data_IF_117672606374
#
_entry.id   IF_117672606374
#
_cell.length_a   1.000
_cell.length_b   1.000
_cell.length_c   1.000
_cell.angle_alpha   90.00
_cell.angle_beta   90.00
_cell.angle_gamma   90.00
#
_symmetry.space_group_name_H-M   'P 1'
#
loop_
_entity.id
_entity.type
_entity.pdbx_description
1 polymer ?
2 non-polymer ?
3 non-polymer ?
4 non-polymer ?
5 non-polymer ?
6 non-polymer ?
7 water ?
#
# COMPACT_ATOMS: atom_id res chain seq x y z
N UNK A 29 19.75 8.45 32.49
CA UNK A 29 19.94 7.84 31.13
C UNK A 29 21.08 6.83 31.09
N UNK A 30 20.81 5.68 31.69
CA UNK A 30 21.71 4.55 31.65
C UNK A 30 21.15 3.59 30.61
N UNK A 31 21.98 3.23 29.65
CA UNK A 31 21.52 2.44 28.49
C UNK A 31 21.05 1.04 28.89
N UNK A 32 21.56 0.54 30.02
CA UNK A 32 21.15 -0.78 30.50
C UNK A 32 19.74 -0.79 31.10
N UNK A 33 19.19 0.38 31.38
CA UNK A 33 17.81 0.50 31.89
C UNK A 33 16.77 0.88 30.82
N UNK A 34 17.18 1.02 29.57
CA UNK A 34 16.24 1.21 28.45
C UNK A 34 15.29 0.01 28.36
N UNK A 35 13.98 0.25 28.41
CA UNK A 35 13.03 -0.86 28.43
C UNK A 35 13.01 -1.74 27.16
N UNK A 36 12.74 -3.03 27.33
CA UNK A 36 12.33 -3.89 26.23
C UNK A 36 10.95 -3.42 25.74
N UNK A 37 10.68 -3.60 24.43
CA UNK A 37 9.41 -3.09 23.84
C UNK A 37 8.18 -3.86 24.28
N UNK A 38 7.02 -3.22 24.13
CA UNK A 38 5.73 -3.81 24.48
C UNK A 38 4.87 -3.97 23.25
N UNK A 39 3.86 -4.82 23.36
CA UNK A 39 2.97 -5.14 22.25
C UNK A 39 1.69 -4.35 22.38
N UNK A 40 1.07 -4.04 21.24
CA UNK A 40 -0.21 -3.37 21.25
C UNK A 40 -1.23 -4.18 22.07
N UNK A 41 -2.02 -3.48 22.87
CA UNK A 41 -3.01 -4.12 23.75
C UNK A 41 -4.29 -4.46 22.99
N UNK A 42 -4.44 -5.75 22.62
CA UNK A 42 -5.58 -6.17 21.79
C UNK A 42 -6.93 -6.02 22.53
N UNK A 43 -6.89 -5.94 23.86
CA UNK A 43 -8.10 -5.74 24.64
C UNK A 43 -8.68 -4.33 24.43
N UNK A 44 -7.86 -3.41 23.93
CA UNK A 44 -8.34 -2.04 23.64
C UNK A 44 -9.23 -1.95 22.39
N UNK A 45 -9.31 -3.02 21.60
CA UNK A 45 -10.05 -3.02 20.33
C UNK A 45 -11.43 -3.66 20.45
N UNK A 46 -12.36 -3.22 19.62
CA UNK A 46 -13.62 -3.92 19.47
C UNK A 46 -13.44 -5.10 18.50
N UNK A 47 -14.35 -6.06 18.56
CA UNK A 47 -14.29 -7.23 17.70
C UNK A 47 -14.17 -6.82 16.23
N UNK A 48 -13.22 -7.43 15.54
CA UNK A 48 -13.05 -7.18 14.10
C UNK A 48 -12.55 -8.46 13.44
N UNK A 49 -13.10 -8.80 12.29
CA UNK A 49 -12.65 -9.98 11.54
C UNK A 49 -11.22 -9.86 11.09
N UNK A 50 -10.49 -10.96 11.16
CA UNK A 50 -9.19 -11.06 10.48
C UNK A 50 -9.42 -11.33 8.99
N UNK A 51 -8.57 -10.73 8.15
CA UNK A 51 -8.52 -11.03 6.73
C UNK A 51 -7.36 -11.99 6.49
N UNK A 52 -7.60 -12.98 5.64
CA UNK A 52 -6.57 -13.95 5.32
C UNK A 52 -6.57 -14.27 3.83
N UNK A 53 -5.50 -14.92 3.38
CA UNK A 53 -5.36 -15.35 2.00
C UNK A 53 -5.91 -16.75 1.83
N UNK A 54 -6.77 -16.95 0.84
CA UNK A 54 -7.18 -18.30 0.44
C UNK A 54 -7.13 -18.39 -1.08
N UNK A 55 -6.15 -19.15 -1.57
CA UNK A 55 -5.92 -19.25 -3.01
C UNK A 55 -5.64 -17.88 -3.59
N UNK A 56 -6.40 -17.51 -4.62
CA UNK A 56 -6.26 -16.20 -5.24
C UNK A 56 -7.16 -15.12 -4.66
N UNK A 57 -7.76 -15.35 -3.50
CA UNK A 57 -8.65 -14.37 -2.86
C UNK A 57 -8.22 -14.04 -1.45
N UNK A 58 -8.69 -12.89 -0.99
CA UNK A 58 -8.79 -12.62 0.44
C UNK A 58 -10.16 -13.09 0.92
N UNK A 59 -10.19 -13.61 2.13
CA UNK A 59 -11.44 -13.92 2.83
C UNK A 59 -11.42 -13.38 4.25
N UNK A 60 -12.58 -12.99 4.76
CA UNK A 60 -12.72 -12.65 6.18
C UNK A 60 -12.87 -13.94 6.99
N UNK A 61 -12.84 -13.82 8.31
CA UNK A 61 -12.85 -15.02 9.13
C UNK A 61 -14.25 -15.61 9.34
N UNK A 62 -15.25 -14.97 8.72
CA UNK A 62 -16.56 -15.58 8.53
C UNK A 62 -16.59 -16.39 7.23
N UNK A 63 -15.49 -16.38 6.48
CA UNK A 63 -15.39 -17.15 5.23
C UNK A 63 -15.84 -16.42 3.97
N UNK A 64 -16.29 -15.18 4.10
CA UNK A 64 -16.75 -14.39 2.96
C UNK A 64 -15.60 -13.73 2.20
N UNK A 65 -15.64 -13.75 0.87
CA UNK A 65 -14.62 -13.11 0.03
C UNK A 65 -14.54 -11.62 0.36
N UNK A 66 -13.32 -11.11 0.46
CA UNK A 66 -13.10 -9.74 0.86
C UNK A 66 -12.25 -9.01 -0.17
N UNK A 67 -12.57 -7.74 -0.38
CA UNK A 67 -11.80 -6.87 -1.27
C UNK A 67 -11.37 -5.61 -0.53
N UNK A 68 -10.06 -5.35 -0.46
CA UNK A 68 -9.59 -4.05 -0.02
C UNK A 68 -9.94 -2.99 -1.08
N UNK A 69 -10.62 -1.97 -0.57
CA UNK A 69 -11.06 -0.78 -1.28
C UNK A 69 -10.84 0.48 -0.42
N UNK A 70 -9.99 1.41 -0.86
CA UNK A 70 -9.74 2.55 -0.05
C UNK A 70 -8.75 3.45 -0.70
N UNK A 71 -7.97 4.13 0.14
CA UNK A 71 -7.07 5.16 -0.31
C UNK A 71 -5.77 5.13 0.47
N UNK A 72 -4.75 5.72 -0.12
CA UNK A 72 -3.59 6.16 0.62
C UNK A 72 -3.90 7.49 1.25
N UNK A 73 -3.36 7.71 2.44
CA UNK A 73 -3.21 9.06 2.98
C UNK A 73 -1.71 9.36 3.04
N UNK A 74 -1.34 10.58 3.39
CA UNK A 74 0.07 10.95 3.38
C UNK A 74 0.79 10.34 4.59
N UNK A 75 2.11 10.43 4.58
CA UNK A 75 2.91 9.99 5.73
C UNK A 75 2.43 10.67 7.00
N UNK A 76 2.44 9.92 8.10
CA UNK A 76 1.98 10.37 9.40
C UNK A 76 2.66 11.68 9.84
N UNK A 77 3.98 11.78 9.59
CA UNK A 77 4.73 12.99 9.92
C UNK A 77 4.29 14.20 9.12
N UNK A 78 3.98 14.02 7.84
CA UNK A 78 3.46 15.15 7.08
C UNK A 78 2.11 15.63 7.68
N UNK A 79 1.23 14.69 7.98
CA UNK A 79 -0.08 15.05 8.50
C UNK A 79 0.04 15.74 9.86
N UNK A 80 0.86 15.19 10.75
CA UNK A 80 1.05 15.80 12.08
C UNK A 80 1.56 17.25 11.94
N UNK A 81 2.45 17.49 11.01
CA UNK A 81 3.05 18.81 10.83
C UNK A 81 2.02 19.88 10.49
N UNK A 82 0.87 19.49 9.95
CA UNK A 82 -0.19 20.45 9.65
C UNK A 82 -1.44 20.19 10.51
N UNK A 83 -1.28 19.42 11.58
CA UNK A 83 -2.39 19.08 12.48
C UNK A 83 -3.55 18.39 11.79
N UNK A 84 -3.24 17.54 10.81
CA UNK A 84 -4.26 16.79 10.10
C UNK A 84 -4.25 15.32 10.45
N UNK A 85 -3.37 14.92 11.39
CA UNK A 85 -3.37 13.54 11.90
C UNK A 85 -4.35 13.45 13.05
N UNK A 86 -5.55 13.01 12.70
CA UNK A 86 -6.66 12.94 13.65
C UNK A 86 -7.75 11.98 13.16
N UNK A 87 -8.55 11.49 14.10
CA UNK A 87 -9.57 10.50 13.83
C UNK A 87 -10.59 11.00 12.83
N UNK A 88 -10.83 12.31 12.83
CA UNK A 88 -11.77 12.90 11.90
C UNK A 88 -11.43 12.62 10.45
N UNK A 89 -10.15 12.47 10.13
CA UNK A 89 -9.76 12.11 8.75
C UNK A 89 -10.28 10.71 8.39
N UNK A 90 -10.09 9.75 9.31
CA UNK A 90 -10.51 8.36 9.06
C UNK A 90 -12.05 8.29 9.00
N UNK A 91 -12.70 9.08 9.83
CA UNK A 91 -14.16 9.15 9.87
C UNK A 91 -14.71 9.70 8.54
N UNK A 92 -14.07 10.74 8.01
CA UNK A 92 -14.49 11.27 6.72
C UNK A 92 -14.44 10.15 5.67
N UNK A 93 -13.35 9.39 5.67
CA UNK A 93 -13.15 8.38 4.64
C UNK A 93 -14.11 7.21 4.78
N UNK A 94 -14.26 6.71 5.99
CA UNK A 94 -15.17 5.61 6.23
C UNK A 94 -16.64 6.01 6.01
N UNK A 95 -17.06 7.15 6.52
CA UNK A 95 -18.46 7.54 6.46
C UNK A 95 -18.87 8.13 5.12
N UNK A 96 -17.99 8.88 4.45
CA UNK A 96 -18.36 9.62 3.25
C UNK A 96 -17.75 9.15 1.93
N UNK A 97 -16.67 8.37 1.98
CA UNK A 97 -15.98 7.96 0.76
C UNK A 97 -16.05 6.45 0.48
N UNK A 98 -16.72 5.71 1.36
CA UNK A 98 -16.95 4.29 1.16
C UNK A 98 -15.75 3.38 1.36
N UNK A 99 -14.70 3.85 2.04
CA UNK A 99 -13.48 3.02 2.10
C UNK A 99 -13.65 1.91 3.12
N UNK A 100 -13.02 0.76 2.90
CA UNK A 100 -12.82 -0.22 3.96
C UNK A 100 -11.34 -0.39 4.36
N UNK A 101 -10.45 0.35 3.72
CA UNK A 101 -9.00 0.21 3.91
C UNK A 101 -8.30 1.59 3.81
N UNK A 102 -7.29 1.81 4.64
CA UNK A 102 -6.38 2.94 4.43
C UNK A 102 -4.95 2.41 4.34
N UNK A 103 -4.21 2.88 3.34
CA UNK A 103 -2.79 2.56 3.22
C UNK A 103 -1.97 3.70 3.81
N UNK A 104 -1.10 3.37 4.75
CA UNK A 104 -0.19 4.32 5.40
C UNK A 104 1.20 4.18 4.77
N UNK A 105 1.64 5.17 3.97
CA UNK A 105 2.96 5.10 3.36
C UNK A 105 4.00 5.70 4.31
N UNK A 106 4.63 4.83 5.07
CA UNK A 106 5.60 5.19 6.06
C UNK A 106 6.96 5.42 5.40
N UNK A 107 7.36 6.70 5.30
CA UNK A 107 8.58 7.05 4.60
C UNK A 107 9.76 6.89 5.55
N UNK A 108 10.85 6.23 5.10
CA UNK A 108 11.98 6.01 6.00
C UNK A 108 12.53 7.28 6.63
N UNK A 109 12.57 8.39 5.89
CA UNK A 109 13.09 9.64 6.45
C UNK A 109 12.24 10.13 7.63
N UNK A 110 10.94 9.86 7.56
CA UNK A 110 9.98 10.26 8.59
C UNK A 110 10.03 9.32 9.78
N UNK A 111 10.21 8.03 9.52
CA UNK A 111 10.45 7.02 10.55
C UNK A 111 11.66 7.43 11.39
N UNK A 112 12.74 7.87 10.73
CA UNK A 112 13.92 8.36 11.45
C UNK A 112 13.71 9.72 12.14
N UNK A 113 13.05 10.66 11.46
CA UNK A 113 12.82 11.98 12.01
C UNK A 113 11.91 11.92 13.26
N UNK A 114 10.77 11.27 13.17
CA UNK A 114 9.96 11.10 14.40
C UNK A 114 10.61 10.14 15.38
N UNK A 115 11.31 9.13 14.87
CA UNK A 115 11.89 8.09 15.68
C UNK A 115 10.91 6.95 15.80
N UNK A 116 11.42 5.70 15.82
CA UNK A 116 10.54 4.53 15.89
C UNK A 116 9.51 4.57 17.01
N UNK A 117 9.93 4.90 18.23
CA UNK A 117 9.01 4.87 19.37
C UNK A 117 7.82 5.80 19.16
N UNK A 118 8.09 7.01 18.68
CA UNK A 118 7.03 8.01 18.50
C UNK A 118 6.16 7.65 17.31
N UNK A 119 6.81 7.17 16.25
CA UNK A 119 6.08 6.79 15.04
C UNK A 119 5.14 5.65 15.39
N UNK A 120 5.62 4.66 16.13
CA UNK A 120 4.74 3.53 16.46
C UNK A 120 3.57 4.00 17.33
N UNK A 121 3.82 4.97 18.22
CA UNK A 121 2.74 5.52 19.03
C UNK A 121 1.64 6.15 18.19
N UNK A 122 2.02 6.79 17.08
CA UNK A 122 1.03 7.34 16.15
C UNK A 122 0.33 6.25 15.31
N UNK A 123 1.07 5.23 14.88
CA UNK A 123 0.42 4.10 14.26
C UNK A 123 -0.63 3.46 15.20
N UNK A 124 -0.33 3.40 16.50
CA UNK A 124 -1.31 2.89 17.46
C UNK A 124 -2.62 3.67 17.38
N UNK A 125 -2.53 4.97 17.22
CA UNK A 125 -3.70 5.81 17.13
C UNK A 125 -4.49 5.38 15.89
N UNK A 126 -3.80 5.21 14.76
CA UNK A 126 -4.47 4.78 13.53
C UNK A 126 -5.20 3.46 13.69
N UNK A 127 -4.58 2.52 14.42
CA UNK A 127 -5.14 1.21 14.68
C UNK A 127 -6.45 1.36 15.45
N UNK A 128 -6.43 2.17 16.50
CA UNK A 128 -7.62 2.37 17.30
C UNK A 128 -8.72 3.05 16.51
N UNK A 129 -8.37 4.04 15.70
CA UNK A 129 -9.36 4.75 14.89
C UNK A 129 -9.99 3.82 13.87
N UNK A 130 -9.13 3.07 13.19
CA UNK A 130 -9.56 2.21 12.11
C UNK A 130 -10.45 1.11 12.70
N UNK A 131 -10.02 0.50 13.80
CA UNK A 131 -10.78 -0.55 14.47
C UNK A 131 -12.17 -0.05 14.87
N UNK A 132 -12.27 1.18 15.36
CA UNK A 132 -13.52 1.70 15.82
C UNK A 132 -14.49 1.86 14.65
N UNK A 133 -13.95 2.15 13.47
CA UNK A 133 -14.73 2.37 12.27
C UNK A 133 -14.92 1.08 11.46
N UNK A 134 -14.35 -0.02 11.92
CA UNK A 134 -14.48 -1.28 11.20
C UNK A 134 -13.68 -1.31 9.90
N UNK A 135 -12.63 -0.52 9.78
CA UNK A 135 -11.81 -0.54 8.55
C UNK A 135 -10.39 -1.06 8.83
N UNK A 136 -9.64 -1.32 7.75
CA UNK A 136 -8.37 -2.00 7.80
C UNK A 136 -7.22 -1.10 7.39
N UNK A 137 -6.02 -1.42 7.89
CA UNK A 137 -4.78 -0.73 7.48
C UNK A 137 -3.85 -1.61 6.68
N UNK A 138 -3.23 -1.01 5.68
CA UNK A 138 -2.07 -1.56 5.00
C UNK A 138 -0.90 -0.72 5.46
N UNK A 139 0.07 -1.38 6.11
CA UNK A 139 1.29 -0.68 6.52
C UNK A 139 2.33 -0.88 5.44
N UNK A 140 2.77 0.23 4.84
CA UNK A 140 3.67 0.22 3.69
C UNK A 140 5.02 0.88 4.05
N UNK A 141 6.10 0.11 3.88
CA UNK A 141 7.42 0.63 4.06
C UNK A 141 7.72 1.36 2.76
N UNK A 142 7.61 2.69 2.80
CA UNK A 142 7.46 3.47 1.59
C UNK A 142 8.79 3.99 1.06
N UNK A 143 9.49 3.09 0.38
CA UNK A 143 10.73 3.40 -0.29
C UNK A 143 10.57 3.19 -1.80
N UNK A 144 11.46 3.82 -2.57
CA UNK A 144 11.50 3.68 -4.03
C UNK A 144 12.96 3.51 -4.42
N UNK A 145 13.30 2.37 -5.00
CA UNK A 145 14.67 2.07 -5.35
C UNK A 145 14.98 0.60 -5.24
N UNK A 146 16.27 0.32 -5.06
CA UNK A 146 16.76 -1.04 -5.08
C UNK A 146 17.43 -1.41 -3.78
N UNK A 147 16.68 -2.13 -2.95
CA UNK A 147 17.12 -2.44 -1.60
C UNK A 147 18.39 -3.28 -1.56
N UNK A 148 18.55 -4.24 -2.51
CA UNK A 148 19.78 -5.03 -2.47
C UNK A 148 21.07 -4.22 -2.60
N UNK A 149 21.07 -3.09 -3.31
CA UNK A 149 22.25 -2.24 -3.36
C UNK A 149 22.13 -1.01 -2.45
N UNK A 150 20.97 -0.86 -1.83
CA UNK A 150 20.68 0.27 -0.95
C UNK A 150 20.83 1.62 -1.67
N UNK A 151 20.31 1.70 -2.89
CA UNK A 151 20.34 2.94 -3.68
C UNK A 151 18.89 3.29 -4.05
N UNK A 152 18.55 4.57 -3.99
CA UNK A 152 17.12 5.00 -4.03
C UNK A 152 16.85 6.18 -4.97
N UNK A 153 15.59 6.38 -5.27
CA UNK A 153 15.20 7.45 -6.17
C UNK A 153 15.42 8.83 -5.53
N UNK A 154 15.33 8.93 -4.21
CA UNK A 154 15.39 10.24 -3.51
C UNK A 154 15.72 9.95 -2.04
N UNK A 155 16.41 10.89 -1.38
CA UNK A 155 16.78 10.70 0.03
C UNK A 155 15.61 10.44 1.01
N UNK A 156 14.42 10.94 0.72
CA UNK A 156 13.28 10.69 1.61
C UNK A 156 13.00 9.17 1.71
N UNK A 157 13.47 8.41 0.73
CA UNK A 157 13.24 6.96 0.68
C UNK A 157 14.44 6.15 1.16
N UNK A 158 15.52 6.84 1.54
CA UNK A 158 16.77 6.17 1.88
C UNK A 158 16.61 5.22 3.05
N UNK A 159 17.16 4.01 2.90
CA UNK A 159 17.12 3.01 3.95
C UNK A 159 18.27 2.02 3.72
N UNK A 160 18.32 0.99 4.55
CA UNK A 160 19.29 -0.07 4.43
C UNK A 160 18.53 -1.38 4.64
N UNK A 161 19.16 -2.49 4.28
CA UNK A 161 18.59 -3.81 4.58
C UNK A 161 18.39 -3.94 6.09
N UNK A 162 19.39 -3.52 6.87
CA UNK A 162 19.30 -3.58 8.31
C UNK A 162 18.12 -2.81 8.87
N UNK A 163 17.93 -1.57 8.41
CA UNK A 163 16.82 -0.73 8.92
C UNK A 163 15.46 -1.25 8.47
N UNK A 164 15.40 -1.81 7.25
CA UNK A 164 14.19 -2.39 6.74
C UNK A 164 13.78 -3.63 7.54
N UNK A 165 14.73 -4.50 7.83
CA UNK A 165 14.46 -5.66 8.69
C UNK A 165 13.97 -5.21 10.06
N UNK A 166 14.67 -4.24 10.64
CA UNK A 166 14.32 -3.74 11.94
C UNK A 166 12.90 -3.17 11.97
N UNK A 167 12.54 -2.41 10.95
CA UNK A 167 11.17 -1.89 10.85
C UNK A 167 10.16 -3.03 10.92
N UNK A 168 10.37 -4.08 10.12
CA UNK A 168 9.39 -5.16 10.08
C UNK A 168 9.42 -5.98 11.38
N UNK A 169 10.60 -6.11 11.98
CA UNK A 169 10.71 -6.82 13.24
C UNK A 169 9.88 -6.08 14.32
N UNK A 170 10.04 -4.77 14.39
CA UNK A 170 9.34 -3.95 15.37
C UNK A 170 7.83 -3.94 15.13
N UNK A 171 7.43 -3.78 13.86
CA UNK A 171 6.03 -3.72 13.48
C UNK A 171 5.33 -5.05 13.77
N UNK A 172 5.96 -6.16 13.38
CA UNK A 172 5.31 -7.45 13.55
C UNK A 172 5.14 -7.84 15.04
N UNK A 173 6.14 -7.56 15.86
CA UNK A 173 6.05 -7.77 17.29
C UNK A 173 4.94 -6.89 17.88
N UNK A 174 4.95 -5.61 17.57
CA UNK A 174 3.99 -4.71 18.20
C UNK A 174 2.53 -5.04 17.86
N UNK A 175 2.26 -5.39 16.61
CA UNK A 175 0.86 -5.59 16.17
C UNK A 175 0.50 -7.06 16.02
N UNK A 176 1.18 -7.92 16.77
CA UNK A 176 0.82 -9.31 16.82
C UNK A 176 -0.66 -9.47 17.17
N UNK A 177 -1.40 -10.25 16.38
CA UNK A 177 -2.78 -10.59 16.70
C UNK A 177 -3.76 -9.42 16.65
N UNK A 178 -3.44 -8.43 15.82
CA UNK A 178 -4.27 -7.24 15.68
C UNK A 178 -4.93 -7.34 14.31
N UNK A 179 -6.24 -7.62 14.26
CA UNK A 179 -6.91 -7.81 12.97
C UNK A 179 -6.93 -6.57 12.07
N UNK A 180 -6.94 -5.40 12.70
CA UNK A 180 -7.05 -4.12 12.01
C UNK A 180 -5.91 -3.90 11.04
N UNK A 181 -4.73 -4.35 11.44
CA UNK A 181 -3.54 -4.21 10.61
C UNK A 181 -3.46 -5.47 9.75
N UNK A 182 -3.87 -5.35 8.49
CA UNK A 182 -4.11 -6.54 7.68
C UNK A 182 -2.96 -6.92 6.79
N UNK A 183 -2.23 -5.95 6.27
CA UNK A 183 -1.28 -6.21 5.20
C UNK A 183 0.02 -5.48 5.51
N UNK A 184 1.12 -6.21 5.37
CA UNK A 184 2.49 -5.66 5.52
C UNK A 184 3.14 -5.58 4.15
N UNK A 185 3.20 -4.38 3.59
CA UNK A 185 3.69 -4.17 2.25
C UNK A 185 5.18 -3.86 2.37
N UNK A 186 5.99 -4.84 2.01
CA UNK A 186 7.39 -4.93 2.44
C UNK A 186 8.28 -3.81 1.91
N UNK A 187 8.06 -3.41 0.65
CA UNK A 187 8.89 -2.36 0.02
C UNK A 187 8.06 -1.80 -1.12
N UNK A 188 7.58 -0.58 -0.94
CA UNK A 188 6.66 0.08 -1.85
C UNK A 188 6.95 -0.10 -3.35
N UNK A 189 8.03 0.48 -3.85
CA UNK A 189 8.32 0.44 -5.29
C UNK A 189 9.75 0.01 -5.64
N UNK A 190 9.97 -1.30 -5.85
CA UNK A 190 11.26 -1.67 -6.40
C UNK A 190 11.50 -1.08 -7.79
N UNK A 191 12.71 -0.54 -7.98
CA UNK A 191 13.14 -0.06 -9.30
C UNK A 191 14.66 0.14 -9.28
N UNK A 192 15.32 -0.11 -10.40
CA UNK A 192 16.73 0.27 -10.51
C UNK A 192 16.95 1.54 -11.35
N UNK A 193 15.86 2.19 -11.74
CA UNK A 193 15.90 3.40 -12.58
C UNK A 193 16.80 3.20 -13.79
N UNK A 194 16.43 2.26 -14.63
CA UNK A 194 17.24 1.96 -15.81
C UNK A 194 18.59 1.35 -15.46
N UNK A 195 18.65 0.63 -14.33
CA UNK A 195 19.90 0.04 -13.82
C UNK A 195 20.97 1.04 -13.38
N UNK A 196 20.56 2.28 -13.14
CA UNK A 196 21.46 3.28 -12.57
C UNK A 196 21.63 3.05 -11.06
N UNK A 197 20.71 2.32 -10.44
CA UNK A 197 20.76 2.07 -8.99
C UNK A 197 21.41 0.75 -8.65
N UNK A 198 21.62 -0.09 -9.67
CA UNK A 198 22.11 -1.46 -9.51
C UNK A 198 21.59 -2.29 -10.68
N UNK A 199 21.97 -3.57 -10.75
CA UNK A 199 21.49 -4.46 -11.82
C UNK A 199 20.28 -5.19 -11.28
N UNK A 200 19.09 -4.93 -11.83
CA UNK A 200 17.89 -5.58 -11.32
C UNK A 200 18.10 -7.07 -11.52
N UNK A 201 17.78 -7.82 -10.49
CA UNK A 201 17.96 -9.27 -10.51
C UNK A 201 16.84 -9.89 -9.70
N UNK A 202 15.93 -10.60 -10.39
CA UNK A 202 14.74 -11.13 -9.71
C UNK A 202 15.13 -12.11 -8.60
N UNK A 203 16.08 -13.01 -8.88
CA UNK A 203 16.48 -14.03 -7.88
C UNK A 203 16.90 -13.40 -6.54
N UNK A 204 17.68 -12.35 -6.64
CA UNK A 204 18.18 -11.64 -5.47
C UNK A 204 17.04 -10.95 -4.71
N UNK A 205 16.13 -10.33 -5.46
CA UNK A 205 14.99 -9.63 -4.86
C UNK A 205 14.01 -10.62 -4.21
N UNK A 206 13.68 -11.68 -4.94
CA UNK A 206 12.88 -12.78 -4.41
C UNK A 206 13.42 -13.31 -3.07
N UNK A 207 14.71 -13.57 -3.03
CA UNK A 207 15.35 -14.12 -1.83
C UNK A 207 15.24 -13.15 -0.66
N UNK A 208 15.41 -11.86 -0.95
CA UNK A 208 15.30 -10.87 0.11
C UNK A 208 13.88 -10.79 0.66
N UNK A 209 12.87 -10.75 -0.22
CA UNK A 209 11.48 -10.80 0.24
C UNK A 209 11.19 -12.04 1.06
N UNK A 210 11.69 -13.18 0.60
CA UNK A 210 11.53 -14.42 1.36
C UNK A 210 12.15 -14.30 2.74
N UNK A 211 13.32 -13.66 2.83
CA UNK A 211 13.97 -13.45 4.13
C UNK A 211 13.08 -12.60 5.06
N UNK A 212 12.50 -11.53 4.52
CA UNK A 212 11.62 -10.63 5.29
C UNK A 212 10.37 -11.37 5.75
N UNK A 213 9.79 -12.14 4.84
CA UNK A 213 8.60 -12.91 5.14
C UNK A 213 8.88 -13.88 6.28
N UNK A 214 10.04 -14.52 6.25
CA UNK A 214 10.37 -15.50 7.27
C UNK A 214 10.47 -14.82 8.66
N UNK A 215 11.06 -13.63 8.70
CA UNK A 215 11.12 -12.87 9.98
C UNK A 215 9.72 -12.54 10.47
N UNK A 216 8.88 -12.12 9.55
CA UNK A 216 7.52 -11.71 9.89
C UNK A 216 6.73 -12.90 10.41
N UNK A 217 6.78 -14.03 9.69
CA UNK A 217 6.00 -15.21 10.06
C UNK A 217 6.50 -15.87 11.35
N UNK A 218 7.79 -15.69 11.66
CA UNK A 218 8.34 -16.19 12.92
C UNK A 218 7.74 -15.45 14.14
N UNK A 219 7.19 -14.27 13.89
CA UNK A 219 6.62 -13.38 14.92
C UNK A 219 5.07 -13.32 14.88
N UNK A 220 4.47 -13.42 13.69
CA UNK A 220 3.00 -13.39 13.52
C UNK A 220 2.59 -14.04 12.21
N UNK A 221 1.93 -15.19 12.28
CA UNK A 221 1.54 -15.91 11.05
C UNK A 221 0.20 -15.47 10.49
N UNK A 222 -0.49 -14.55 11.16
CA UNK A 222 -1.85 -14.14 10.76
C UNK A 222 -1.86 -12.93 9.82
N UNK A 223 -0.69 -12.39 9.52
CA UNK A 223 -0.63 -11.16 8.76
C UNK A 223 -0.35 -11.51 7.31
N UNK A 224 -0.74 -10.62 6.40
CA UNK A 224 -0.53 -10.83 4.97
C UNK A 224 0.63 -9.99 4.42
N UNK A 225 1.77 -10.63 4.06
CA UNK A 225 2.82 -9.90 3.35
C UNK A 225 2.41 -9.59 1.92
N UNK A 226 2.82 -8.42 1.44
CA UNK A 226 2.52 -7.96 0.11
C UNK A 226 3.82 -7.66 -0.60
N UNK A 227 4.09 -8.38 -1.68
CA UNK A 227 5.36 -8.34 -2.41
C UNK A 227 5.18 -7.62 -3.74
N UNK A 228 6.19 -6.84 -4.14
CA UNK A 228 6.12 -6.05 -5.38
C UNK A 228 7.20 -6.47 -6.37
N UNK A 229 6.91 -6.21 -7.64
CA UNK A 229 7.86 -6.44 -8.73
C UNK A 229 8.62 -5.19 -9.13
N UNK A 230 9.35 -5.29 -10.22
CA UNK A 230 10.23 -4.23 -10.69
C UNK A 230 9.44 -3.18 -11.49
N UNK A 231 10.17 -2.23 -12.07
CA UNK A 231 9.57 -1.13 -12.83
C UNK A 231 8.54 -0.36 -11.99
N UNK A 232 8.97 0.00 -10.78
CA UNK A 232 8.17 0.68 -9.78
C UNK A 232 6.89 -0.10 -9.41
N UNK A 233 7.05 -1.35 -9.00
CA UNK A 233 5.93 -2.20 -8.59
C UNK A 233 4.91 -2.41 -9.72
N UNK A 234 5.37 -2.37 -10.97
CA UNK A 234 4.46 -2.55 -12.08
C UNK A 234 4.54 -3.96 -12.70
N UNK A 235 5.75 -4.52 -12.74
CA UNK A 235 6.01 -5.73 -13.46
C UNK A 235 6.12 -6.92 -12.53
N UNK A 236 5.04 -7.69 -12.46
CA UNK A 236 5.02 -8.94 -11.72
C UNK A 236 5.38 -10.14 -12.61
N UNK A 237 5.71 -9.89 -13.87
CA UNK A 237 5.93 -11.01 -14.82
C UNK A 237 6.94 -12.06 -14.35
N UNK A 238 7.95 -11.67 -13.56
CA UNK A 238 8.87 -12.71 -13.08
C UNK A 238 8.24 -13.84 -12.28
N UNK A 239 7.10 -13.60 -11.63
CA UNK A 239 6.49 -14.62 -10.79
C UNK A 239 5.85 -15.76 -11.62
N UNK A 240 5.69 -15.56 -12.92
CA UNK A 240 5.20 -16.63 -13.80
C UNK A 240 6.10 -17.84 -13.64
N UNK A 241 7.41 -17.61 -13.65
CA UNK A 241 8.39 -18.69 -13.55
C UNK A 241 8.98 -18.85 -12.16
N UNK A 242 9.02 -17.78 -11.38
CA UNK A 242 9.71 -17.82 -10.09
C UNK A 242 8.97 -17.00 -9.05
N UNK A 243 7.76 -17.47 -8.65
CA UNK A 243 7.04 -16.79 -7.59
C UNK A 243 7.76 -16.92 -6.24
N UNK A 244 7.52 -15.98 -5.34
CA UNK A 244 8.00 -16.10 -3.98
C UNK A 244 7.53 -17.44 -3.42
N UNK A 245 8.43 -18.20 -2.80
CA UNK A 245 8.09 -19.57 -2.36
C UNK A 245 7.57 -19.60 -0.92
N UNK A 246 6.54 -18.80 -0.65
CA UNK A 246 5.93 -18.74 0.66
C UNK A 246 4.43 -18.64 0.44
N UNK A 247 3.67 -19.28 1.33
CA UNK A 247 2.23 -19.23 1.30
C UNK A 247 1.68 -18.01 2.02
N UNK A 248 0.42 -17.69 1.75
CA UNK A 248 -0.30 -16.64 2.48
C UNK A 248 0.07 -15.22 2.10
N UNK A 249 0.69 -15.04 0.94
CA UNK A 249 1.07 -13.70 0.51
C UNK A 249 0.20 -13.20 -0.60
N UNK A 250 0.29 -11.90 -0.85
CA UNK A 250 -0.34 -11.27 -2.00
C UNK A 250 0.70 -10.46 -2.75
N UNK A 251 0.34 -10.02 -3.96
CA UNK A 251 1.23 -9.23 -4.78
C UNK A 251 0.65 -7.83 -5.01
N UNK A 252 1.53 -6.85 -5.02
CA UNK A 252 1.16 -5.46 -5.26
C UNK A 252 1.28 -5.15 -6.72
N UNK A 253 0.52 -4.17 -7.19
CA UNK A 253 0.69 -3.61 -8.52
C UNK A 253 0.39 -2.13 -8.47
N UNK A 254 1.12 -1.33 -9.23
CA UNK A 254 0.93 0.12 -9.31
C UNK A 254 0.65 0.50 -10.76
N UNK A 255 -0.56 0.17 -11.23
CA UNK A 255 -0.88 0.36 -12.65
C UNK A 255 -1.35 1.77 -12.95
N UNK A 256 -0.42 2.71 -12.83
CA UNK A 256 -0.67 4.10 -13.23
C UNK A 256 -0.93 4.21 -14.73
N UNK A 257 -1.61 5.27 -15.18
CA UNK A 257 -2.09 5.36 -16.58
C UNK A 257 -1.03 5.20 -17.66
N UNK A 258 0.16 5.75 -17.43
CA UNK A 258 1.21 5.75 -18.46
C UNK A 258 2.20 4.62 -18.41
N UNK A 259 1.98 3.64 -17.54
CA UNK A 259 2.89 2.54 -17.37
C UNK A 259 2.82 1.63 -18.61
N UNK A 260 1.61 1.34 -19.07
CA UNK A 260 1.39 0.67 -20.34
C UNK A 260 1.28 1.73 -21.41
N UNK A 261 1.91 1.50 -22.56
CA UNK A 261 1.93 2.51 -23.61
C UNK A 261 1.50 1.95 -24.95
N UNK A 262 0.23 1.57 -25.10
CA UNK A 262 -0.23 1.08 -26.39
C UNK A 262 -0.29 2.22 -27.41
N UNK A 263 -0.02 1.92 -28.67
CA UNK A 263 -0.13 2.94 -29.72
C UNK A 263 -1.57 3.39 -29.89
N UNK A 264 -2.51 2.45 -29.85
CA UNK A 264 -3.94 2.81 -29.86
C UNK A 264 -4.53 2.65 -28.45
N UNK A 265 -4.99 3.75 -27.87
CA UNK A 265 -5.49 3.79 -26.51
C UNK A 265 -6.96 3.39 -26.40
N UNK A 266 -7.21 2.11 -26.15
CA UNK A 266 -8.58 1.64 -25.91
C UNK A 266 -8.58 0.54 -24.87
N UNK A 267 -9.76 0.05 -24.50
CA UNK A 267 -9.87 -0.96 -23.46
C UNK A 267 -9.07 -2.20 -23.81
N UNK A 268 -9.30 -2.71 -25.00
CA UNK A 268 -8.70 -3.98 -25.40
C UNK A 268 -7.18 -3.95 -25.27
N UNK A 269 -6.55 -2.88 -25.75
CA UNK A 269 -5.09 -2.81 -25.82
C UNK A 269 -4.42 -2.61 -24.44
N UNK A 270 -5.05 -1.79 -23.60
CA UNK A 270 -4.59 -1.61 -22.23
C UNK A 270 -4.80 -2.89 -21.43
N UNK A 271 -5.95 -3.54 -21.64
CA UNK A 271 -6.25 -4.77 -20.91
C UNK A 271 -5.22 -5.84 -21.22
N UNK A 272 -4.81 -5.95 -22.48
CA UNK A 272 -3.83 -6.96 -22.85
C UNK A 272 -2.47 -6.67 -22.24
N UNK A 273 -2.05 -5.41 -22.27
CA UNK A 273 -0.76 -5.03 -21.69
C UNK A 273 -0.78 -5.19 -20.16
N UNK A 274 -1.86 -4.77 -19.52
CA UNK A 274 -1.99 -5.01 -18.09
C UNK A 274 -1.96 -6.51 -17.76
N UNK A 275 -2.67 -7.31 -18.56
CA UNK A 275 -2.68 -8.76 -18.40
C UNK A 275 -1.27 -9.32 -18.36
N UNK A 276 -0.45 -8.90 -19.31
CA UNK A 276 0.90 -9.44 -19.47
C UNK A 276 1.81 -9.12 -18.30
N UNK A 277 1.70 -7.91 -17.75
CA UNK A 277 2.64 -7.45 -16.72
C UNK A 277 2.24 -7.69 -15.28
N UNK A 278 0.95 -7.60 -14.97
CA UNK A 278 0.50 -7.73 -13.60
C UNK A 278 -0.83 -8.39 -13.42
N UNK A 279 -1.78 -8.14 -14.32
CA UNK A 279 -3.10 -8.71 -14.17
C UNK A 279 -3.20 -10.22 -14.08
N UNK A 280 -2.33 -10.93 -14.80
CA UNK A 280 -2.30 -12.39 -14.80
C UNK A 280 -2.15 -12.93 -13.38
N UNK A 281 -1.46 -12.19 -12.52
CA UNK A 281 -1.18 -12.62 -11.17
C UNK A 281 -2.46 -12.91 -10.39
N UNK A 282 -3.52 -12.15 -10.66
CA UNK A 282 -4.78 -12.31 -9.93
C UNK A 282 -5.49 -13.63 -10.22
N UNK A 283 -5.08 -14.36 -11.27
CA UNK A 283 -5.63 -15.72 -11.50
C UNK A 283 -5.16 -16.72 -10.46
N UNK A 284 -4.01 -16.48 -9.85
CA UNK A 284 -3.37 -17.43 -8.94
C UNK A 284 -3.21 -16.93 -7.49
N UNK A 285 -2.94 -15.62 -7.34
CA UNK A 285 -2.71 -14.98 -6.05
C UNK A 285 -3.62 -13.76 -5.91
N UNK A 286 -3.91 -13.35 -4.66
CA UNK A 286 -4.59 -12.08 -4.49
C UNK A 286 -3.66 -10.94 -4.88
N UNK A 287 -4.24 -9.89 -5.44
CA UNK A 287 -3.49 -8.73 -5.89
C UNK A 287 -4.13 -7.48 -5.29
N UNK A 288 -3.30 -6.57 -4.79
CA UNK A 288 -3.75 -5.24 -4.39
C UNK A 288 -3.02 -4.21 -5.25
N UNK A 289 -3.78 -3.43 -6.01
CA UNK A 289 -3.23 -2.26 -6.66
C UNK A 289 -3.12 -1.17 -5.60
N UNK A 290 -2.00 -1.14 -4.91
CA UNK A 290 -1.84 -0.23 -3.74
C UNK A 290 -1.59 1.23 -4.09
N UNK A 291 -1.34 1.48 -5.37
CA UNK A 291 -1.42 2.82 -5.92
C UNK A 291 -2.00 2.74 -7.33
N UNK A 292 -2.86 3.71 -7.63
CA UNK A 292 -3.37 3.96 -8.96
C UNK A 292 -3.97 5.35 -8.89
N UNK A 293 -4.25 5.92 -10.05
CA UNK A 293 -4.84 7.24 -10.11
C UNK A 293 -4.36 8.06 -11.28
N UNK A 294 -4.96 9.23 -11.43
CA UNK A 294 -4.55 10.14 -12.51
C UNK A 294 -4.86 11.59 -12.20
N UNK A 295 -4.23 12.47 -12.97
CA UNK A 295 -4.61 13.88 -13.04
C UNK A 295 -4.51 14.31 -14.52
N UNK A 296 -5.28 15.32 -14.91
CA UNK A 296 -5.16 15.87 -16.29
C UNK A 296 -3.69 16.30 -16.57
N UNK A 297 -3.21 16.15 -17.83
CA UNK A 297 -1.84 16.53 -18.13
C UNK A 297 -1.53 17.98 -17.77
N UNK A 298 -2.53 18.86 -17.78
CA UNK A 298 -2.35 20.26 -17.36
C UNK A 298 -2.93 20.53 -15.96
N UNK A 299 -3.10 19.48 -15.16
CA UNK A 299 -3.66 19.62 -13.82
C UNK A 299 -2.56 19.81 -12.78
N UNK A 300 -2.98 19.78 -11.53
CA UNK A 300 -2.10 20.06 -10.40
C UNK A 300 -1.06 18.97 -10.16
N UNK A 301 0.21 19.37 -10.14
CA UNK A 301 1.32 18.45 -9.92
C UNK A 301 1.41 17.30 -10.91
N UNK A 302 1.01 17.56 -12.15
CA UNK A 302 1.00 16.55 -13.21
C UNK A 302 2.40 16.09 -13.54
N UNK A 303 2.60 14.78 -13.64
CA UNK A 303 3.89 14.19 -14.03
C UNK A 303 3.66 12.79 -14.61
N UNK A 304 4.60 12.33 -15.41
CA UNK A 304 4.64 10.94 -15.85
C UNK A 304 4.91 10.13 -14.59
N UNK A 305 4.20 9.00 -14.39
CA UNK A 305 3.27 8.32 -15.27
C UNK A 305 1.77 8.53 -14.92
N UNK A 306 1.41 9.65 -14.32
CA UNK A 306 0.02 9.82 -13.86
C UNK A 306 -0.87 10.71 -14.74
N UNK A 307 -0.35 11.16 -15.87
CA UNK A 307 -1.14 12.03 -16.72
C UNK A 307 -2.17 11.23 -17.54
N UNK A 308 -3.41 11.69 -17.54
CA UNK A 308 -4.47 11.06 -18.35
C UNK A 308 -5.64 11.99 -18.56
N UNK A 309 -6.38 11.77 -19.65
CA UNK A 309 -7.56 12.59 -19.94
C UNK A 309 -8.78 12.17 -19.14
N UNK A 310 -8.68 11.15 -18.30
CA UNK A 310 -9.80 10.71 -17.49
C UNK A 310 -10.43 9.40 -17.94
N UNK A 311 -10.18 8.97 -19.17
CA UNK A 311 -10.74 7.69 -19.65
C UNK A 311 -10.14 6.49 -18.88
N UNK A 312 -8.94 6.66 -18.35
CA UNK A 312 -8.31 5.67 -17.49
C UNK A 312 -9.15 5.23 -16.29
N UNK A 313 -9.84 6.16 -15.65
CA UNK A 313 -10.64 5.83 -14.47
C UNK A 313 -11.59 4.66 -14.72
N UNK A 314 -12.55 4.81 -15.66
CA UNK A 314 -13.48 3.71 -15.88
C UNK A 314 -12.79 2.46 -16.36
N UNK A 315 -11.70 2.61 -17.10
CA UNK A 315 -10.98 1.46 -17.63
C UNK A 315 -10.35 0.60 -16.54
N UNK A 316 -9.58 1.22 -15.65
CA UNK A 316 -8.89 0.46 -14.61
C UNK A 316 -9.91 -0.12 -13.63
N UNK A 317 -10.97 0.63 -13.30
CA UNK A 317 -12.02 0.11 -12.43
C UNK A 317 -12.69 -1.12 -13.06
N UNK A 318 -13.07 -1.01 -14.33
CA UNK A 318 -13.66 -2.13 -15.04
C UNK A 318 -12.74 -3.34 -15.01
N UNK A 319 -11.45 -3.12 -15.30
CA UNK A 319 -10.48 -4.21 -15.34
C UNK A 319 -10.30 -4.90 -13.97
N UNK A 320 -10.18 -4.08 -12.93
CA UNK A 320 -10.00 -4.61 -11.57
C UNK A 320 -11.26 -5.35 -11.10
N UNK A 321 -12.43 -4.80 -11.41
CA UNK A 321 -13.70 -5.40 -10.99
C UNK A 321 -13.89 -6.74 -11.68
N UNK A 322 -13.48 -6.82 -12.93
CA UNK A 322 -13.51 -8.06 -13.69
C UNK A 322 -12.65 -9.14 -13.00
N UNK A 323 -11.47 -8.76 -12.54
CA UNK A 323 -10.53 -9.72 -11.98
C UNK A 323 -10.62 -9.89 -10.47
N UNK A 324 -11.44 -9.09 -9.81
CA UNK A 324 -11.54 -9.14 -8.35
C UNK A 324 -10.33 -8.53 -7.62
N UNK A 325 -9.62 -7.64 -8.30
CA UNK A 325 -8.45 -6.99 -7.73
C UNK A 325 -8.81 -5.92 -6.68
N UNK A 326 -8.06 -5.92 -5.57
CA UNK A 326 -8.20 -4.94 -4.51
C UNK A 326 -7.40 -3.68 -4.85
N UNK A 327 -7.68 -2.56 -4.19
CA UNK A 327 -6.98 -1.32 -4.54
C UNK A 327 -7.06 -0.21 -3.47
N UNK A 328 -6.03 0.62 -3.46
CA UNK A 328 -6.00 1.85 -2.68
C UNK A 328 -5.47 2.99 -3.57
N UNK A 329 -6.35 3.95 -3.83
CA UNK A 329 -6.06 5.08 -4.71
C UNK A 329 -4.99 5.97 -4.08
N UNK A 330 -4.12 6.53 -4.92
CA UNK A 330 -3.12 7.53 -4.49
C UNK A 330 -3.62 8.88 -5.03
N UNK A 331 -3.88 9.90 -4.19
CA UNK A 331 -3.69 9.88 -2.74
C UNK A 331 -4.71 10.84 -2.14
N UNK A 332 -5.19 10.48 -0.96
CA UNK A 332 -6.13 11.33 -0.24
C UNK A 332 -5.37 12.40 0.55
N UNK A 333 -4.90 13.41 -0.19
CA UNK A 333 -4.09 14.50 0.32
C UNK A 333 -4.23 15.65 -0.68
N UNK A 334 -4.26 16.91 -0.21
CA UNK A 334 -4.34 18.04 -1.13
C UNK A 334 -3.00 18.57 -1.67
N UNK A 335 -1.87 18.07 -1.15
CA UNK A 335 -0.53 18.57 -1.55
C UNK A 335 0.22 17.63 -2.50
N UNK A 336 0.24 16.35 -2.15
CA UNK A 336 0.91 15.30 -2.92
C UNK A 336 -0.01 14.91 -4.07
N UNK A 337 0.55 14.70 -5.26
CA UNK A 337 -0.23 14.45 -6.45
C UNK A 337 -0.02 13.02 -6.99
N UNK A 338 -1.00 12.52 -7.74
CA UNK A 338 -2.30 13.10 -8.05
C UNK A 338 -3.21 13.12 -6.82
N UNK A 339 -3.84 14.26 -6.57
CA UNK A 339 -4.66 14.41 -5.38
C UNK A 339 -6.04 13.83 -5.59
N UNK A 340 -6.68 13.39 -4.50
CA UNK A 340 -8.11 13.05 -4.50
C UNK A 340 -8.96 14.22 -3.99
N UNK A 341 -8.32 15.19 -3.35
CA UNK A 341 -8.99 16.32 -2.75
C UNK A 341 -8.18 17.57 -3.00
N UNK A 342 -8.89 18.69 -3.09
CA UNK A 342 -8.29 19.99 -3.38
C UNK A 342 -7.87 20.75 -2.15
N UNK A 343 -8.45 20.38 -1.00
CA UNK A 343 -8.19 21.07 0.24
C UNK A 343 -8.58 20.18 1.40
N UNK A 344 -8.31 20.64 2.61
CA UNK A 344 -8.66 19.86 3.80
C UNK A 344 -10.12 19.98 4.24
N UNK A 345 -10.96 20.64 3.44
CA UNK A 345 -12.42 20.49 3.59
C UNK A 345 -12.91 19.33 2.74
N UNK A 346 -12.00 18.63 2.08
CA UNK A 346 -12.30 17.44 1.30
C UNK A 346 -13.06 17.69 0.00
N UNK A 347 -12.95 18.90 -0.56
CA UNK A 347 -13.45 19.17 -1.93
C UNK A 347 -12.83 18.18 -2.92
N UNK A 348 -13.66 17.42 -3.64
CA UNK A 348 -13.07 16.35 -4.46
C UNK A 348 -12.38 16.86 -5.71
N UNK A 349 -11.26 16.25 -6.09
CA UNK A 349 -10.65 16.52 -7.39
C UNK A 349 -11.38 15.69 -8.43
N UNK A 350 -10.97 15.83 -9.70
CA UNK A 350 -11.55 15.00 -10.75
C UNK A 350 -11.50 13.53 -10.40
N UNK A 351 -10.30 12.99 -10.11
CA UNK A 351 -10.21 11.57 -9.79
C UNK A 351 -10.85 11.25 -8.46
N UNK A 352 -10.84 12.22 -7.54
CA UNK A 352 -11.47 12.03 -6.24
C UNK A 352 -12.98 11.80 -6.39
N UNK A 353 -13.64 12.66 -7.15
CA UNK A 353 -15.08 12.52 -7.36
C UNK A 353 -15.38 11.19 -8.05
N UNK A 354 -14.53 10.78 -8.99
CA UNK A 354 -14.72 9.52 -9.68
C UNK A 354 -14.62 8.32 -8.75
N UNK A 355 -13.52 8.23 -8.01
CA UNK A 355 -13.32 7.08 -7.15
C UNK A 355 -14.29 7.08 -5.97
N UNK A 356 -14.66 8.26 -5.47
CA UNK A 356 -15.62 8.34 -4.35
C UNK A 356 -16.95 7.64 -4.72
N UNK A 357 -17.44 7.91 -5.92
CA UNK A 357 -18.67 7.30 -6.41
C UNK A 357 -18.51 5.79 -6.58
N UNK A 358 -17.39 5.36 -7.16
CA UNK A 358 -17.08 3.96 -7.33
C UNK A 358 -17.10 3.21 -6.00
N UNK A 359 -16.42 3.76 -5.00
CA UNK A 359 -16.28 3.08 -3.71
C UNK A 359 -17.60 3.06 -2.96
N UNK A 360 -18.31 4.16 -3.00
CA UNK A 360 -19.64 4.23 -2.37
C UNK A 360 -20.59 3.17 -2.97
N UNK A 361 -20.56 3.02 -4.29
CA UNK A 361 -21.41 2.05 -4.96
C UNK A 361 -20.99 0.61 -4.64
N UNK A 362 -19.68 0.37 -4.59
CA UNK A 362 -19.17 -0.96 -4.26
C UNK A 362 -19.52 -1.34 -2.82
N UNK A 363 -19.53 -0.36 -1.93
CA UNK A 363 -19.90 -0.60 -0.53
C UNK A 363 -21.33 -1.10 -0.41
N UNK A 364 -22.24 -0.51 -1.19
CA UNK A 364 -23.60 -1.01 -1.34
C UNK A 364 -23.59 -2.30 -2.14
#
# INVERSE_FOLDING_TARGET
MRTTKFLALALCLLASASALSANNSAPSNDWWDIPYPSQFDVKSLKTQSFISVKGNKFIDDKGKTFTFRGVNIADTGKLLSRNQWQKSLFEELANNWGVNTIRLPIHPVSWRKLGPDVYLGHIDEAVRWANDLGIYLILDWHSIGYLPTEQYQHPMYDTTIKETRDFWRRITFRYQNVPTVAVYELFNEPTTMGNTLGERNWAEWKTLNESLIDMIYASDKTVIPLVAGFNWAYDLSPIKKAPIEREGIAYAAHPYPQKAKPEVKNDKNFFKLWDEKWGFAADTYPVIATELGWVQPDGYGAHIPVKDDGSYGPRIVKYMQKKGVSYTVWVFDPDWSPTMINDWDFTPSEQGAFFKQVMLEAKKR
#
